data_IF_294437217460
#
_entry.id   IF_294437217460
#
_cell.length_a   1.000
_cell.length_b   1.000
_cell.length_c   1.000
_cell.angle_alpha   90.00
_cell.angle_beta   90.00
_cell.angle_gamma   90.00
#
_symmetry.space_group_name_H-M   'P 1'
#
loop_
_entity.id
_entity.type
_entity.pdbx_description
1 polymer ?
#
# COMPACT_ATOMS: atom_id res chain seq x y z
N UNK A 1 -27.40 2.86 -1.10
CA UNK A 1 -26.44 3.19 -0.29
C UNK A 1 -25.28 3.79 -0.38
N UNK A 2 -25.49 5.20 -0.39
CA UNK A 2 -24.09 5.61 -0.53
C UNK A 2 -23.09 6.08 0.96
N UNK A 3 -22.31 5.12 0.67
CA UNK A 3 -21.08 5.67 2.10
C UNK A 3 -20.67 6.69 1.64
N UNK A 4 -20.35 7.50 2.74
CA UNK A 4 -19.80 8.78 2.11
C UNK A 4 -18.40 8.91 2.43
N UNK A 5 -17.58 9.62 1.74
CA UNK A 5 -16.45 9.86 1.58
C UNK A 5 -15.57 9.76 3.06
N UNK A 6 -16.23 10.88 3.71
CA UNK A 6 -16.23 11.00 5.30
C UNK A 6 -16.16 9.18 5.90
N UNK A 7 -17.12 8.33 6.02
CA UNK A 7 -17.45 7.34 6.34
C UNK A 7 -16.19 6.16 6.24
N UNK A 8 -15.62 6.59 4.87
CA UNK A 8 -14.56 5.73 4.46
C UNK A 8 -12.93 5.80 4.92
N UNK A 9 -13.02 7.26 5.13
CA UNK A 9 -11.41 8.36 6.10
C UNK A 9 -11.82 7.44 7.35
N UNK A 10 -13.09 7.56 7.66
CA UNK A 10 -13.12 7.61 9.29
C UNK A 10 -12.65 5.70 9.68
N UNK A 11 -13.41 4.85 8.73
CA UNK A 11 -12.55 3.73 8.92
C UNK A 11 -11.36 3.35 8.37
N UNK A 12 -10.76 3.59 7.54
CA UNK A 12 -9.56 3.72 7.42
C UNK A 12 -8.52 4.02 8.45
N UNK A 13 -9.00 5.69 9.00
CA UNK A 13 -8.23 5.97 10.38
C UNK A 13 -8.28 4.79 11.51
N UNK A 14 -9.06 4.28 11.59
CA UNK A 14 -9.49 3.19 12.16
C UNK A 14 -8.43 1.85 12.79
N UNK A 15 -8.30 1.69 11.24
CA UNK A 15 -7.53 0.44 11.40
C UNK A 15 -5.76 0.80 10.96
N UNK A 16 -5.57 1.93 10.72
CA UNK A 16 -3.98 2.60 10.96
C UNK A 16 -3.73 2.64 11.79
N UNK A 17 -4.79 3.41 12.84
CA UNK A 17 -4.20 3.64 14.42
C UNK A 17 -4.80 2.35 15.45
N UNK A 18 -5.17 0.58 14.76
CA UNK A 18 -5.26 -0.13 15.51
C UNK A 18 -3.93 -0.88 15.26
N UNK A 19 -3.72 -1.07 13.93
CA UNK A 19 -1.80 -1.19 13.72
C UNK A 19 -1.12 -0.68 14.57
N UNK A 20 -1.13 0.63 14.48
CA UNK A 20 -0.02 1.34 15.14
C UNK A 20 0.05 0.97 16.27
N UNK A 21 -1.40 0.97 17.53
CA UNK A 21 -1.26 0.55 18.83
C UNK A 21 -0.73 -1.18 19.04
N UNK A 22 -0.97 -1.95 18.09
CA UNK A 22 -1.00 -3.17 17.97
C UNK A 22 1.04 -3.34 18.13
N UNK A 23 1.71 -2.34 17.24
CA UNK A 23 3.12 -2.55 16.64
C UNK A 23 3.50 -2.04 18.18
N UNK A 24 3.07 -0.83 18.66
CA UNK A 24 3.69 0.02 19.48
C UNK A 24 4.87 1.08 18.44
N UNK A 25 3.86 1.62 16.90
CA UNK A 25 4.39 2.27 16.74
C UNK A 25 3.47 3.73 16.61
N UNK A 26 4.54 4.73 16.30
CA UNK A 26 4.05 6.36 16.27
C UNK A 26 2.52 6.58 14.49
N UNK A 27 1.46 6.76 14.67
CA UNK A 27 1.06 6.94 13.82
C UNK A 27 1.07 8.49 13.00
N UNK A 28 1.35 8.39 11.99
CA UNK A 28 1.72 10.17 11.36
C UNK A 28 0.39 10.79 10.73
N UNK A 29 -0.44 11.30 12.20
CA UNK A 29 -1.50 12.25 11.60
C UNK A 29 -1.22 13.30 10.88
N UNK A 30 -2.05 13.63 10.14
CA UNK A 30 -1.30 15.79 9.29
C UNK A 30 0.01 14.94 8.11
N UNK A 31 -0.24 14.27 7.37
CA UNK A 31 0.29 14.08 6.38
C UNK A 31 -0.15 15.62 5.47
N UNK A 32 0.85 16.38 5.32
CA UNK A 32 0.85 17.11 3.91
C UNK A 32 0.97 16.17 2.67
N UNK A 33 0.37 16.79 1.57
CA UNK A 33 0.16 16.20 0.66
C UNK A 33 2.20 16.04 -0.12
N UNK A 34 2.83 14.84 0.28
CA UNK A 34 4.30 14.25 0.14
C UNK A 34 4.41 13.61 1.47
N UNK A 35 4.31 13.27 2.45
CA UNK A 35 4.19 12.12 3.32
C UNK A 35 4.16 10.90 3.01
N UNK A 36 5.51 10.34 2.45
CA UNK A 36 5.30 8.90 1.56
C UNK A 36 5.60 8.04 2.62
N UNK A 37 5.33 7.79 4.18
CA UNK A 37 5.19 6.95 5.20
C UNK A 37 3.89 7.04 6.43
N UNK A 38 3.60 6.16 6.54
CA UNK A 38 2.23 6.45 7.74
C UNK A 38 2.64 6.16 9.12
N UNK A 39 3.70 5.22 9.60
CA UNK A 39 4.31 5.06 10.96
C UNK A 39 5.42 5.61 11.03
N UNK A 40 5.99 5.79 12.25
CA UNK A 40 7.38 5.65 12.73
C UNK A 40 6.91 4.38 13.97
N UNK A 41 8.45 3.59 13.59
CA UNK A 41 8.52 2.70 14.81
C UNK A 41 9.68 3.22 16.07
N UNK A 42 9.49 2.69 17.32
CA UNK A 42 9.95 3.44 18.26
C UNK A 42 11.63 3.45 18.54
N UNK A 43 12.26 2.93 16.99
CA UNK A 43 14.08 3.09 16.93
C UNK A 43 13.82 4.38 15.94
N UNK A 44 13.00 4.59 15.11
CA UNK A 44 12.48 5.81 14.31
C UNK A 44 12.51 5.57 12.97
N UNK A 45 12.36 3.87 12.78
CA UNK A 45 12.21 3.22 11.62
C UNK A 45 10.95 3.90 10.76
N UNK A 46 10.77 4.70 9.52
CA UNK A 46 9.74 5.08 9.23
C UNK A 46 8.83 3.81 8.34
N UNK A 47 7.69 3.70 8.24
CA UNK A 47 7.20 2.53 7.67
C UNK A 47 5.79 2.79 6.67
N UNK A 48 5.78 3.06 5.35
CA UNK A 48 4.62 2.84 4.49
C UNK A 48 3.94 1.26 5.25
N UNK A 49 2.22 1.49 4.94
CA UNK A 49 1.62 0.42 5.38
C UNK A 49 0.37 0.36 4.18
N UNK A 50 0.04 -0.38 3.64
CA UNK A 50 -0.82 -1.00 2.37
C UNK A 50 -1.98 -1.99 3.15
N UNK A 51 -3.04 -1.88 3.40
CA UNK A 51 -4.07 -2.32 3.77
C UNK A 51 -4.49 -2.74 2.28
N UNK A 52 -4.59 -3.96 2.27
CA UNK A 52 -4.77 -4.46 0.83
C UNK A 52 -5.37 -6.32 1.50
N UNK A 53 -6.54 -5.53 1.86
CA UNK A 53 -7.87 -6.84 2.53
C UNK A 53 -8.36 -7.86 1.28
N UNK A 54 -8.68 -7.61 0.42
CA UNK A 54 -9.19 -8.22 -0.72
C UNK A 54 -8.27 -9.16 -1.41
N UNK A 55 -6.73 -8.43 -1.17
CA UNK A 55 -5.71 -9.83 -2.20
C UNK A 55 -5.28 -10.71 -1.41
N UNK A 56 -6.25 -11.29 -0.68
CA UNK A 56 -5.92 -12.94 -0.43
C UNK A 56 -6.97 -13.66 -1.33
N UNK A 57 -8.03 -12.87 -1.89
CA UNK A 57 -9.08 -13.74 -3.04
C UNK A 57 -7.94 -13.58 -4.39
N UNK A 58 -7.38 -12.75 -4.59
CA UNK A 58 -6.60 -12.73 -5.73
C UNK A 58 -5.36 -13.22 -5.94
N UNK A 59 -4.38 -13.53 -4.91
CA UNK A 59 -3.95 -13.81 -4.39
C UNK A 59 -2.47 -12.82 -4.85
N UNK A 60 -3.09 -12.04 -5.04
CA UNK A 60 -1.75 -10.61 -5.61
C UNK A 60 -2.12 -9.66 -4.39
N UNK A 61 -0.52 -9.15 -4.30
CA UNK A 61 -0.75 -7.48 -3.95
C UNK A 61 -0.76 -6.53 -5.21
N UNK A 62 -1.61 -5.32 -4.74
CA UNK A 62 -1.53 -4.41 -5.83
C UNK A 62 -0.27 -3.05 -5.23
N UNK A 63 0.68 -2.72 -6.47
CA UNK A 63 1.93 -2.55 -5.73
C UNK A 63 1.40 -0.94 -6.85
N UNK A 64 0.65 -0.30 -6.16
CA UNK A 64 0.44 0.99 -6.76
C UNK A 64 2.40 1.54 -7.41
N UNK A 65 2.33 2.44 -8.45
CA UNK A 65 3.79 3.39 -8.71
C UNK A 65 3.23 4.37 -9.70
N UNK A 66 2.02 4.77 -9.98
CA UNK A 66 1.96 5.68 -10.99
C UNK A 66 0.62 5.98 -11.47
N UNK A 67 -0.17 7.50 -11.08
CA UNK A 67 -1.54 8.04 -11.42
C UNK A 67 -1.44 8.85 -12.70
N UNK A 68 -2.55 9.14 -13.43
CA UNK A 68 -3.22 9.68 -13.72
C UNK A 68 -4.53 10.59 -13.44
N UNK A 69 -4.85 12.19 -13.68
CA UNK A 69 -5.59 12.99 -13.71
C UNK A 69 -6.53 13.40 -14.56
N UNK A 70 -5.74 12.95 -16.03
CA UNK A 70 -6.32 13.65 -17.34
C UNK A 70 -6.67 12.02 -18.45
N UNK A 71 -7.03 11.03 -17.75
CA UNK A 71 -7.43 9.55 -18.71
C UNK A 71 -6.37 8.63 -19.24
N UNK A 72 -5.01 9.04 -18.51
CA UNK A 72 -3.63 8.27 -18.60
C UNK A 72 -3.05 9.00 -19.93
N UNK A 73 -3.40 10.58 -20.21
CA UNK A 73 -2.33 11.04 -21.16
C UNK A 73 -1.30 11.52 -20.48
N UNK A 74 -0.90 11.23 -19.30
CA UNK A 74 0.06 11.88 -18.69
C UNK A 74 0.24 11.28 -17.01
N UNK A 75 1.36 10.60 -16.60
CA UNK A 75 1.29 9.61 -15.40
C UNK A 75 2.41 10.18 -14.78
N UNK A 76 1.89 10.44 -13.30
CA UNK A 76 3.10 11.02 -12.43
C UNK A 76 3.54 10.39 -11.26
N UNK A 77 3.94 9.66 -10.81
CA UNK A 77 4.86 8.70 -9.48
C UNK A 77 3.93 9.08 -8.56
N UNK A 78 3.59 7.67 -7.95
CA UNK A 78 2.62 7.66 -6.91
C UNK A 78 2.70 6.26 -6.18
N UNK A 79 1.86 6.35 -5.01
CA UNK A 79 2.20 5.00 -4.11
C UNK A 79 3.45 4.39 -4.02
N UNK A 80 3.89 3.77 -4.03
CA UNK A 80 5.62 3.02 -4.20
C UNK A 80 6.36 4.40 -4.30
N UNK A 81 6.18 4.52 -5.41
CA UNK A 81 6.95 5.75 -6.05
C UNK A 81 7.56 6.96 -5.44
N UNK A 82 6.73 7.08 -4.22
CA UNK A 82 6.84 8.38 -3.62
C UNK A 82 7.52 8.10 -2.19
N UNK A 83 6.68 6.84 -1.61
CA UNK A 83 7.33 5.45 -0.32
C UNK A 83 8.60 5.17 -0.69
N UNK A 84 8.98 5.02 -1.69
CA UNK A 84 10.31 4.44 -1.75
C UNK A 84 11.68 5.46 -1.63
N UNK A 85 11.01 6.51 -1.33
CA UNK A 85 12.59 7.93 -0.92
C UNK A 85 12.62 8.38 0.45
N UNK A 86 11.28 7.69 0.88
CA UNK A 86 11.18 8.16 2.31
C UNK A 86 11.13 6.97 3.51
N UNK A 87 10.36 6.06 2.81
CA UNK A 87 9.89 5.26 4.34
C UNK A 87 11.42 3.82 4.32
N UNK A 88 11.39 3.41 5.18
CA UNK A 88 12.78 2.05 5.14
C UNK A 88 11.65 1.24 5.12
N UNK A 89 10.20 0.70 5.56
CA UNK A 89 9.64 0.02 5.40
C UNK A 89 8.60 -0.18 4.99
N UNK A 90 8.12 -1.31 4.12
CA UNK A 90 6.65 -1.44 3.34
C UNK A 90 6.39 -2.57 3.58
N UNK A 91 5.19 -2.34 4.32
CA UNK A 91 4.28 -3.67 4.88
C UNK A 91 2.55 -3.54 4.27
N UNK A 92 2.56 -4.79 3.79
CA UNK A 92 1.34 -5.50 3.54
C UNK A 92 0.88 -5.95 4.63
N UNK A 93 -0.84 -5.94 5.03
CA UNK A 93 -1.63 -6.11 5.69
C UNK A 93 -2.66 -6.69 5.39
N UNK A 94 -3.12 -7.80 5.29
CA UNK A 94 -4.32 -7.89 5.06
C UNK A 94 -5.17 -8.81 6.01
N UNK A 95 -6.40 -9.35 5.62
CA UNK A 95 -7.19 -10.01 6.71
C UNK A 95 -6.45 -11.30 7.15
N UNK A 96 -5.33 -11.91 6.83
CA UNK A 96 -4.30 -13.30 7.41
C UNK A 96 -3.21 -12.93 7.82
N UNK A 97 -2.60 -11.90 7.09
CA UNK A 97 -1.08 -11.82 7.34
C UNK A 97 -0.63 -10.04 6.81
N UNK A 98 -0.11 -10.01 7.94
CA UNK A 98 1.56 -9.06 7.81
C UNK A 98 2.82 -9.59 7.24
N UNK A 99 2.75 -8.61 6.08
CA UNK A 99 4.29 -9.20 5.45
C UNK A 99 5.14 -8.01 5.73
N UNK A 100 6.23 -7.76 5.98
CA UNK A 100 7.64 -6.44 6.54
C UNK A 100 8.33 -6.62 5.28
N UNK A 101 8.31 -5.81 4.42
CA UNK A 101 9.58 -5.85 3.73
C UNK A 101 10.44 -4.43 3.75
N UNK A 102 12.32 -4.56 3.47
CA UNK A 102 12.56 -3.30 3.26
C UNK A 102 11.99 -2.89 2.05
N UNK A 103 12.13 -1.45 1.91
CA UNK A 103 12.17 -1.09 0.67
C UNK A 103 13.31 -1.45 -0.24
N UNK A 104 13.92 -1.50 -0.10
CA UNK A 104 15.45 -2.17 -1.22
C UNK A 104 14.92 -3.19 -1.58
N UNK A 105 14.31 -4.22 -0.60
CA UNK A 105 14.16 -5.94 -0.99
C UNK A 105 13.08 -5.55 -2.05
N UNK A 106 11.76 -4.12 -2.02
CA UNK A 106 10.98 -4.51 -3.02
C UNK A 106 11.46 -3.67 -4.41
N UNK A 107 12.38 -2.30 -4.19
CA UNK A 107 13.06 -2.40 -5.25
C UNK A 107 13.41 -3.67 -6.09
N UNK A 108 14.10 -4.13 -5.52
CA UNK A 108 14.82 -5.51 -5.97
C UNK A 108 13.96 -6.55 -6.53
N UNK A 109 13.33 -6.74 -5.66
CA UNK A 109 12.42 -7.68 -6.68
C UNK A 109 11.78 -6.84 -7.72
N UNK A 110 10.92 -5.54 -7.72
CA UNK A 110 10.43 -5.32 -9.07
C UNK A 110 12.07 -5.03 -10.19
N UNK A 111 13.09 -5.01 -10.18
CA UNK A 111 13.82 -4.82 -10.70
C UNK A 111 14.36 -6.17 -11.32
N UNK A 112 14.53 -7.24 -10.24
CA UNK A 112 15.25 -8.61 -11.16
C UNK A 112 13.85 -9.66 -12.12
N UNK A 113 12.58 -9.04 -11.19
CA UNK A 113 11.37 -9.52 -12.31
C UNK A 113 10.25 -8.90 -13.22
N UNK A 114 11.02 -6.93 -13.71
CA UNK A 114 10.40 -6.50 -14.02
C UNK A 114 9.76 -6.86 -15.54
N UNK A 115 10.23 -8.02 -16.35
CA UNK A 115 9.52 -8.52 -17.62
C UNK A 115 8.73 -9.14 -17.61
N UNK A 116 7.93 -9.67 -16.32
CA UNK A 116 7.47 -10.84 -15.76
C UNK A 116 6.33 -10.22 -15.28
N UNK A 117 6.43 -9.02 -14.32
CA UNK A 117 5.19 -8.27 -13.31
C UNK A 117 4.26 -7.70 -14.25
N UNK A 118 3.03 -8.56 -14.52
CA UNK A 118 1.96 -7.58 -14.82
C UNK A 118 1.71 -6.48 -14.87
N UNK A 119 1.52 -5.12 -15.35
CA UNK A 119 1.04 -3.99 -15.22
C UNK A 119 -0.54 -4.15 -15.00
N UNK A 120 -1.03 -3.35 -14.53
CA UNK A 120 -2.81 -3.36 -14.28
C UNK A 120 -3.11 -1.68 -14.03
N UNK A 121 -4.23 -1.52 -14.72
CA UNK A 121 -4.57 -0.21 -14.58
C UNK A 121 -5.75 -0.19 -13.20
N UNK A 122 -6.09 0.87 -12.75
CA UNK A 122 -7.70 1.11 -12.44
C UNK A 122 -8.53 1.02 -13.53
N UNK A 123 -10.12 1.02 -13.20
CA UNK A 123 -11.04 1.09 -14.12
C UNK A 123 -11.56 3.04 -13.33
N UNK A 124 -12.53 3.42 -14.39
CA UNK A 124 -13.04 4.88 -14.07
C UNK A 124 -13.89 4.18 -13.27
N UNK A 125 -14.15 5.27 -12.13
CA UNK A 125 -14.87 5.28 -10.88
C UNK A 125 -14.90 4.32 -9.78
N UNK A 126 -13.68 3.90 -10.24
CA UNK A 126 -13.34 2.58 -8.86
C UNK A 126 -12.71 3.64 -7.86
N UNK A 127 -13.48 3.10 -6.11
CA UNK A 127 -12.57 4.35 -5.05
C UNK A 127 -13.00 5.40 -5.14
N UNK A 128 -14.25 5.94 -5.47
CA UNK A 128 -14.43 7.45 -5.85
C UNK A 128 -13.85 7.71 -6.37
N UNK A 129 -12.53 7.25 -7.55
CA UNK A 129 -12.07 8.25 -7.90
C UNK A 129 -12.79 9.09 -9.08
N UNK A 130 -12.77 10.80 -9.06
CA UNK A 130 -13.26 11.38 -10.33
C UNK A 130 -12.33 10.61 -11.95
N UNK A 131 -13.94 11.39 -12.73
CA UNK A 131 -13.83 10.95 -14.19
C UNK A 131 -12.38 11.41 -14.77
N UNK A 132 -11.09 10.33 -14.96
CA UNK A 132 -9.99 10.76 -15.78
C UNK A 132 -8.81 10.15 -15.05
N UNK A 133 -9.93 10.32 -13.63
CA UNK A 133 -8.51 9.65 -12.23
C UNK A 133 -8.04 8.06 -12.77
N UNK A 134 -6.80 8.00 -12.86
CA UNK A 134 -6.99 6.41 -12.58
C UNK A 134 -5.19 5.77 -12.17
N UNK A 135 -4.99 4.85 -11.41
CA UNK A 135 -3.61 4.57 -10.85
C UNK A 135 -2.95 3.10 -11.54
N UNK A 136 -1.55 2.94 -11.97
CA UNK A 136 -0.97 1.79 -12.86
C UNK A 136 -0.51 1.18 -11.31
N UNK A 137 -0.57 -0.02 -11.55
CA UNK A 137 0.32 -0.87 -10.25
C UNK A 137 1.03 -2.82 -11.26
N UNK A 138 1.74 -2.65 -10.11
CA UNK A 138 2.09 -3.88 -10.69
C UNK A 138 1.71 -4.86 -9.78
N UNK A 139 0.93 -6.19 -10.55
CA UNK A 139 0.27 -7.02 -9.58
C UNK A 139 1.12 -8.34 -9.01
N UNK A 140 1.74 -8.46 -7.75
CA UNK A 140 2.87 -9.14 -7.00
C UNK A 140 2.06 -10.46 -6.87
N UNK A 141 2.37 -11.67 -7.03
CA UNK A 141 1.85 -12.58 -6.49
C UNK A 141 2.46 -12.92 -5.08
N UNK A 142 2.32 -13.54 -4.01
CA UNK A 142 2.28 -13.36 -2.85
C UNK A 142 3.25 -14.94 -2.62
N UNK A 143 3.11 -15.77 -3.75
CA UNK A 143 4.25 -16.43 -3.73
C UNK A 143 5.67 -16.06 -3.96
N UNK A 144 5.37 -14.54 -5.27
CA UNK A 144 6.77 -14.37 -5.39
C UNK A 144 7.28 -13.05 -4.14
N UNK A 145 6.48 -12.74 -4.01
CA UNK A 145 6.56 -11.48 -2.31
C UNK A 145 7.23 -12.00 -1.25
N UNK A 146 6.66 -13.56 -1.14
CA UNK A 146 7.10 -14.03 0.16
C UNK A 146 8.67 -14.40 -0.08
N UNK A 147 8.91 -14.76 -1.15
CA UNK A 147 10.40 -14.73 -1.39
C UNK A 147 11.52 -13.55 -0.64
N UNK A 148 11.14 -12.35 -0.57
CA UNK A 148 11.83 -11.05 -0.12
C UNK A 148 11.12 -10.80 0.64
N UNK A 149 10.08 -11.42 1.86
CA UNK A 149 9.82 -10.45 2.82
C UNK A 149 11.04 -11.20 3.78
N UNK A 150 11.03 -10.48 5.03
CA UNK A 150 11.89 -9.84 6.11
C UNK A 150 11.14 -10.75 7.24
N UNK A 151 10.20 -10.45 7.24
CA UNK A 151 9.09 -10.98 8.20
C UNK A 151 7.71 -11.17 8.11
N UNK A 152 7.42 -12.40 7.49
CA UNK A 152 5.68 -12.51 8.04
C UNK A 152 4.78 -12.91 9.03
N UNK A 153 4.09 -12.49 9.97
CA UNK A 153 3.39 -12.76 10.81
C UNK A 153 1.33 -12.73 10.57
N UNK A 154 0.85 -13.47 11.71
CA UNK A 154 -0.48 -13.14 11.49
C UNK A 154 -0.79 -12.03 11.31
N UNK A 155 -2.34 -11.57 10.89
CA UNK A 155 -2.31 -10.40 10.97
C UNK A 155 -2.59 -9.90 12.22
N UNK A 156 -2.46 -8.69 12.74
CA UNK A 156 -2.67 -8.19 14.30
C UNK A 156 -3.73 -7.39 14.53
N UNK A 157 -4.39 -7.55 12.95
CA UNK A 157 -5.97 -6.66 13.03
C UNK A 157 -6.42 -7.10 12.14
N UNK A 158 -7.77 -6.75 12.28
CA UNK A 158 -9.02 -7.78 11.26
C UNK A 158 -10.21 -6.93 11.50
N UNK A 159 -10.71 -7.29 9.83
CA UNK A 159 -12.00 -6.26 9.15
C UNK A 159 -13.16 -7.17 10.17
N UNK A 160 -13.68 -6.21 11.05
CA UNK A 160 -14.82 -6.95 11.47
C UNK A 160 -16.11 -6.53 10.42
#
# INVERSE_FOLDING_TARGET
>A
MSGDVRDFIGEQNRYERALAKSMDWEFVDQQSKGSCYDYIAPDGTKIEAKFDWDSIKTGNHYLEFAQTSNGGKTWIPSGFSLSADEADLWVVVNEEWMRTLTVDSVKKMITENRSNLKITQTRAGVNFNRPGQLSKAYLIPFDLLDNYVMQKMPSPIKRE
#
